data_IF_715837954065
#
_entry.id   IF_715837954065
#
_cell.length_a   1.000
_cell.length_b   1.000
_cell.length_c   1.000
_cell.angle_alpha   90.00
_cell.angle_beta   90.00
_cell.angle_gamma   90.00
#
_symmetry.space_group_name_H-M   'P 1'
#
loop_
_entity.id
_entity.type
_entity.pdbx_description
1 polymer ?
#
# COMPACT_ATOMS: atom_id res chain seq x y z
N UNK A 1 -0.44 -20.50 6.91
CA UNK A 1 -0.95 -20.29 6.19
C UNK A 1 -1.40 -18.82 5.79
N UNK A 2 -2.04 -18.12 6.87
CA UNK A 2 -1.89 -16.35 7.43
C UNK A 2 -0.98 -15.64 6.91
N UNK A 3 0.69 -16.00 7.66
CA UNK A 3 1.57 -15.53 6.76
C UNK A 3 1.74 -15.38 5.64
N UNK A 4 1.36 -16.27 4.12
CA UNK A 4 1.70 -16.55 2.93
C UNK A 4 0.67 -15.94 2.37
N UNK A 5 -0.42 -15.52 2.75
CA UNK A 5 -1.44 -14.73 2.27
C UNK A 5 -0.99 -13.38 2.60
N UNK A 6 -0.56 -12.70 3.39
CA UNK A 6 0.16 -11.21 4.18
C UNK A 6 0.99 -11.30 3.14
N UNK A 7 2.02 -11.87 2.88
CA UNK A 7 3.18 -11.99 2.11
C UNK A 7 2.67 -11.43 0.55
N UNK A 8 1.89 -12.50 0.20
CA UNK A 8 1.57 -12.33 -1.16
C UNK A 8 0.67 -11.13 -1.43
N UNK A 9 -0.22 -10.41 -0.33
CA UNK A 9 -0.77 -9.18 -0.20
C UNK A 9 0.18 -8.00 -0.55
N UNK A 10 1.23 -8.01 0.30
CA UNK A 10 2.38 -7.08 0.01
C UNK A 10 2.90 -7.20 -1.23
N UNK A 11 3.49 -8.32 -1.73
CA UNK A 11 4.08 -8.39 -3.23
C UNK A 11 2.75 -7.88 -4.41
N UNK A 12 1.12 -8.20 -4.11
CA UNK A 12 0.25 -7.82 -5.08
C UNK A 12 0.40 -6.16 -4.93
N UNK A 13 0.56 -5.66 -4.20
CA UNK A 13 0.53 -4.46 -3.53
C UNK A 13 1.59 -3.71 -4.42
N UNK A 14 2.74 -4.12 -4.12
CA UNK A 14 4.00 -3.82 -4.81
C UNK A 14 3.55 -3.96 -6.04
N UNK A 15 3.35 -4.90 -7.07
CA UNK A 15 2.76 -5.25 -8.22
C UNK A 15 2.23 -3.76 -8.83
N UNK A 16 0.87 -3.39 -8.58
CA UNK A 16 -0.10 -3.10 -8.74
C UNK A 16 0.30 -1.29 -8.45
N UNK A 17 1.67 -1.31 -7.17
CA UNK A 17 1.81 0.02 -7.64
C UNK A 17 3.03 0.56 -8.28
N UNK A 18 4.57 -0.19 -8.90
CA UNK A 18 5.20 -0.61 -9.84
C UNK A 18 3.98 -0.15 -11.02
N UNK A 19 3.17 -0.68 -11.37
CA UNK A 19 2.15 -0.13 -12.62
C UNK A 19 1.34 0.70 -12.48
N UNK A 20 1.64 1.88 -11.54
CA UNK A 20 0.40 2.66 -11.06
C UNK A 20 -1.00 2.78 -11.65
N UNK A 21 -1.47 1.38 -11.36
CA UNK A 21 -2.46 0.85 -11.12
C UNK A 21 -3.70 1.52 -9.92
N UNK A 22 -3.79 2.88 -10.13
CA UNK A 22 -4.87 2.91 -8.87
C UNK A 22 -5.88 2.29 -8.33
N UNK A 23 -6.66 1.51 -9.05
CA UNK A 23 -7.74 0.86 -8.81
C UNK A 23 -7.28 -0.52 -8.26
N UNK A 24 -6.23 -0.94 -8.70
CA UNK A 24 -5.23 -1.87 -8.08
C UNK A 24 -4.43 -1.69 -6.70
N UNK A 25 -4.12 -0.61 -7.05
CA UNK A 25 -4.24 -0.39 -5.14
C UNK A 25 -4.97 -0.18 -4.12
N UNK A 26 -5.68 0.63 -4.54
CA UNK A 26 -6.99 1.00 -3.35
C UNK A 26 -7.79 -0.42 -3.52
N UNK A 27 -8.09 -1.32 -4.20
CA UNK A 27 -8.65 -2.19 -3.84
C UNK A 27 -7.92 -3.04 -2.83
N UNK A 28 -6.72 -2.92 -2.36
CA UNK A 28 -6.14 -3.52 -0.98
C UNK A 28 -6.24 -3.26 0.21
N UNK A 29 -7.31 -1.70 0.07
CA UNK A 29 -7.50 -0.62 1.24
C UNK A 29 -8.57 -1.15 1.67
N UNK A 30 -8.50 -1.35 2.98
CA UNK A 30 -9.82 -0.79 3.68
C UNK A 30 -10.79 0.31 3.90
N UNK A 31 -12.08 0.60 3.51
CA UNK A 31 -13.05 1.74 3.28
C UNK A 31 -12.41 3.05 4.30
N UNK A 32 -11.98 2.35 5.73
CA UNK A 32 -11.74 3.30 6.89
C UNK A 32 -10.21 3.42 7.12
N UNK A 33 -9.40 2.69 5.91
CA UNK A 33 -7.93 3.28 5.74
C UNK A 33 -7.49 4.56 6.67
N UNK A 34 -6.32 4.58 7.67
CA UNK A 34 -5.52 5.44 8.12
C UNK A 34 -4.35 5.21 7.94
N UNK A 35 -3.47 6.43 6.89
CA UNK A 35 -2.41 6.43 6.53
C UNK A 35 -1.38 7.28 6.88
N UNK A 36 0.03 7.09 6.81
CA UNK A 36 0.56 8.27 6.99
C UNK A 36 1.65 8.14 5.86
N UNK A 37 2.19 9.15 5.02
CA UNK A 37 3.21 9.35 4.36
C UNK A 37 4.60 10.18 4.10
N UNK A 38 5.04 10.16 3.23
CA UNK A 38 6.27 11.15 3.68
C UNK A 38 6.30 12.43 3.22
N UNK A 39 5.31 12.92 2.48
CA UNK A 39 5.11 14.03 2.27
C UNK A 39 3.55 14.83 2.24
N UNK A 40 3.60 15.85 2.71
CA UNK A 40 2.52 16.82 3.61
C UNK A 40 1.13 16.81 2.61
N UNK A 41 -0.23 16.66 2.53
CA UNK A 41 -0.36 16.34 4.18
C UNK A 41 0.14 14.93 4.64
N UNK A 42 0.66 14.47 5.79
CA UNK A 42 1.27 13.52 6.84
C UNK A 42 0.21 12.26 6.86
N UNK A 43 -1.01 12.56 7.31
CA UNK A 43 -1.97 11.81 7.42
C UNK A 43 -3.16 11.60 6.62
N UNK A 44 -3.53 10.67 6.13
CA UNK A 44 -4.85 10.28 5.70
C UNK A 44 -5.51 9.57 5.88
N UNK A 45 -7.27 9.96 6.47
CA UNK A 45 -8.22 9.11 6.69
C UNK A 45 -9.25 9.03 5.99
N UNK A 46 -9.61 7.60 5.72
CA UNK A 46 -10.45 7.31 4.38
C UNK A 46 -10.12 7.03 3.14
N UNK A 47 -10.70 5.99 2.16
CA UNK A 47 -10.01 5.52 1.41
C UNK A 47 -10.25 6.72 0.42
N UNK A 48 -11.37 7.52 0.00
CA UNK A 48 -11.28 8.80 -0.95
C UNK A 48 -9.66 9.57 -1.22
N UNK A 49 -9.29 10.14 0.61
CA UNK A 49 -8.62 10.70 0.29
C UNK A 49 -7.21 9.96 0.13
N UNK A 50 -7.34 8.46 0.55
CA UNK A 50 -6.13 7.82 -0.04
C UNK A 50 -6.01 7.53 -1.25
N UNK A 51 -7.02 7.70 -2.21
CA UNK A 51 -7.02 7.61 -3.27
C UNK A 51 -6.50 8.68 -4.08
N UNK A 52 -6.86 10.36 -3.49
CA UNK A 52 -5.97 10.71 -4.28
C UNK A 52 -4.70 11.43 -3.65
N UNK A 53 -4.46 11.34 -2.81
CA UNK A 53 -2.89 11.37 -2.74
C UNK A 53 -2.30 10.14 -3.68
N UNK A 54 -2.52 9.09 -3.85
CA UNK A 54 -1.78 8.20 -4.62
C UNK A 54 -1.78 9.20 -6.13
N UNK A 55 -3.12 9.21 -6.50
CA UNK A 55 -3.10 9.96 -8.00
C UNK A 55 -2.19 10.87 -7.94
N UNK A 56 -1.82 12.17 -6.93
CA UNK A 56 -0.75 12.75 -6.98
C UNK A 56 0.43 12.44 -6.93
N UNK A 57 0.94 11.46 -6.94
CA UNK A 57 2.10 11.09 -6.48
C UNK A 57 1.90 10.47 -7.82
N UNK A 58 1.21 9.17 -8.15
CA UNK A 58 1.45 9.27 -9.75
C UNK A 58 1.77 9.97 -10.67
N UNK A 59 1.16 10.99 -10.76
CA UNK A 59 0.73 12.14 -11.57
C UNK A 59 2.48 12.54 -11.72
N UNK A 60 2.82 13.10 -10.53
CA UNK A 60 4.22 13.55 -10.09
C UNK A 60 5.49 13.17 -10.56
N UNK A 61 5.49 11.57 -10.86
CA UNK A 61 6.31 10.54 -11.42
C UNK A 61 6.18 10.31 -12.43
N UNK A 62 7.01 10.80 -13.28
CA UNK A 62 7.08 11.02 -15.26
C UNK A 62 7.46 9.85 -15.54
N UNK A 63 8.22 8.46 -14.70
CA UNK A 63 9.25 7.86 -14.83
C UNK A 63 8.52 6.53 -14.50
N UNK A 64 9.14 5.32 -14.67
CA UNK A 64 8.88 4.25 -13.94
C UNK A 64 9.26 4.05 -12.88
N UNK A 65 8.24 3.77 -12.21
CA UNK A 65 8.73 3.36 -9.85
C UNK A 65 9.20 2.04 -10.19
N UNK A 66 10.38 2.11 -9.35
CA UNK A 66 11.29 0.93 -8.97
C UNK A 66 10.42 0.81 -7.41
N UNK A 67 9.89 -0.34 -7.44
CA UNK A 67 9.44 -0.50 -6.05
C UNK A 67 9.81 -2.09 -5.29
N UNK A 68 10.35 -2.30 -4.18
CA UNK A 68 11.08 -4.05 -3.64
C UNK A 68 10.70 -3.86 -2.00
N UNK A 69 10.47 -4.31 -1.74
CA UNK A 69 10.11 -4.80 -0.51
C UNK A 69 11.26 -6.00 0.07
N UNK A 70 11.89 -5.64 1.55
CA UNK A 70 13.08 -6.05 1.52
C UNK A 70 12.86 -6.99 2.92
N UNK A 71 13.45 -7.78 3.47
CA UNK A 71 13.30 -8.29 4.77
C UNK A 71 12.20 -8.18 5.52
N UNK A 72 11.23 -8.84 4.72
CA UNK A 72 9.24 -8.47 5.31
C UNK A 72 8.93 -9.09 6.40
N UNK A 73 8.81 -8.90 8.01
CA UNK A 73 8.92 -9.85 8.76
C UNK A 73 7.07 -9.58 8.79
N UNK A 74 6.72 -11.02 9.02
CA UNK A 74 4.91 -10.60 9.44
C UNK A 74 4.93 -11.76 10.43
N UNK A 75 4.22 -10.72 11.33
CA UNK A 75 3.41 -11.21 12.25
C UNK A 75 1.67 -11.52 12.81
N UNK A 76 0.87 -12.72 12.39
CA UNK A 76 0.05 -12.93 12.99
C UNK A 76 -1.00 -13.01 14.25
N UNK A 77 -2.24 -12.95 14.71
CA UNK A 77 -2.79 -13.25 15.85
C UNK A 77 -4.02 -13.27 15.63
N UNK A 78 -4.66 -14.25 15.34
CA UNK A 78 -6.31 -14.52 15.28
C UNK A 78 -6.49 -13.52 13.52
N UNK A 79 -7.15 -12.92 13.41
CA UNK A 79 -7.80 -12.46 12.49
C UNK A 79 -6.92 -10.73 11.69
N UNK A 80 -5.84 -10.80 12.96
CA UNK A 80 -4.69 -9.77 12.66
C UNK A 80 -3.75 -10.02 12.40
N UNK A 81 -3.08 -9.14 11.28
CA UNK A 81 -1.64 -9.17 10.95
C UNK A 81 -0.73 -7.77 10.83
N UNK A 82 0.67 -7.58 11.10
CA UNK A 82 1.28 -6.63 11.31
C UNK A 82 2.46 -7.15 10.33
N UNK A 83 2.75 -5.92 9.39
CA UNK A 83 4.26 -5.98 8.46
C UNK A 83 5.56 -5.04 9.15
N UNK A 84 6.45 -5.47 8.90
CA UNK A 84 7.58 -4.48 8.76
C UNK A 84 8.69 -5.17 7.95
N UNK A 85 9.33 -3.83 7.33
CA UNK A 85 10.00 -4.10 6.34
C UNK A 85 10.87 -3.08 6.56
#
# INVERSE_FOLDING_TARGET
MAEATIRQRVEDWAKVFRAKDIDGVMSLYAPNIVSFDIGPPLRYVGADNKRRAWQEAFAAYTGPIAYEVRDLNVTTHGELAFVLS
#
